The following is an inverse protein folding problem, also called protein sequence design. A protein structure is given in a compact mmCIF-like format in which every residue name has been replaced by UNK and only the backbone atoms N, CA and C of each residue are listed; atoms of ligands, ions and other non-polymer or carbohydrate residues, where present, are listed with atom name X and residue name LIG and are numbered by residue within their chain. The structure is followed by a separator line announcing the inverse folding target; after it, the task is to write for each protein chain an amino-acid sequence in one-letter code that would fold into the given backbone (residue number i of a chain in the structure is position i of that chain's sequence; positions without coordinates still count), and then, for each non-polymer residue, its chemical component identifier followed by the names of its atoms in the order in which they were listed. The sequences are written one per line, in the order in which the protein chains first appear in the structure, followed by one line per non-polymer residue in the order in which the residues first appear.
data_IF_187912220744
#
_entry.id   IF_187912220744
#
_cell.length_a   1.000
_cell.length_b   1.000
_cell.length_c   1.000
_cell.angle_alpha   90.00
_cell.angle_beta   90.00
_cell.angle_gamma   90.00
#
_symmetry.space_group_name_H-M   'P 1'
#
loop_
_entity.id
_entity.type
_entity.pdbx_description
1 polymer ?
#
# COMPACT_ATOMS: atom_id res chain seq x y z
N UNK A 1 4.43 -12.41 -6.39
CA UNK A 1 4.22 -11.00 -6.72
C UNK A 1 4.76 -11.16 -5.10
N UNK A 2 5.94 -10.41 -4.92
CA UNK A 2 5.94 -9.80 -3.34
C UNK A 2 4.82 -8.65 -2.67
N UNK A 3 4.74 -8.84 -1.45
CA UNK A 3 4.02 -7.82 -1.02
C UNK A 3 4.83 -6.38 -0.55
N UNK A 4 4.04 -5.35 -0.36
CA UNK A 4 4.71 -3.77 -0.30
C UNK A 4 5.99 -3.79 1.07
N UNK A 5 5.30 -4.69 1.75
CA UNK A 5 6.26 -5.04 3.51
C UNK A 5 7.48 -6.18 2.82
N UNK A 6 7.25 -6.42 1.66
CA UNK A 6 8.35 -7.91 1.75
C UNK A 6 9.36 -6.75 0.35
N UNK A 7 8.83 -5.80 -0.06
CA UNK A 7 9.56 -5.27 -0.91
C UNK A 7 10.33 -4.18 -0.14
N UNK A 8 9.70 -3.61 0.73
CA UNK A 8 10.65 -2.46 1.69
C UNK A 8 11.76 -3.35 2.64
N UNK A 9 11.52 -5.25 3.35
CA UNK A 9 12.30 -5.63 3.87
C UNK A 9 13.37 -5.90 2.88
N UNK A 10 13.23 -6.12 1.52
CA UNK A 10 14.34 -6.88 0.47
C UNK A 10 15.64 -4.91 0.36
N UNK A 11 14.70 -4.15 0.07
CA UNK A 11 15.55 -2.91 -0.76
C UNK A 11 15.57 -1.72 0.46
N UNK A 12 15.17 -1.45 1.77
CA UNK A 12 15.45 -0.73 2.31
C UNK A 12 16.43 -1.53 3.67
N UNK A 13 17.94 -0.94 3.59
CA UNK A 13 18.63 -1.20 4.92
C UNK A 13 18.08 -0.78 6.59
N UNK A 14 17.67 -1.38 7.44
CA UNK A 14 17.31 -1.20 8.33
C UNK A 14 15.72 -1.59 9.02
N UNK A 15 15.10 -1.52 7.72
CA UNK A 15 13.68 -2.23 7.45
C UNK A 15 14.09 -3.47 7.94
N UNK A 16 12.96 -4.18 8.53
CA UNK A 16 12.51 -5.55 9.28
C UNK A 16 10.90 -5.89 9.28
N UNK A 17 10.58 -7.04 8.44
CA UNK A 17 8.87 -7.18 8.73
C UNK A 17 9.20 -8.36 9.40
N UNK A 18 7.78 -8.57 10.15
CA UNK A 18 7.56 -9.61 10.94
C UNK A 18 5.66 -9.73 10.75
N UNK A 19 5.12 -10.60 10.88
CA UNK A 19 4.22 -11.50 10.49
C UNK A 19 3.70 -11.28 12.28
N UNK A 20 2.00 -10.90 12.34
CA UNK A 20 1.28 -10.43 13.38
C UNK A 20 0.56 -11.21 13.65
N UNK A 21 0.38 -11.86 14.93
CA UNK A 21 -0.72 -13.04 15.34
C UNK A 21 -0.98 -13.96 14.23
N UNK A 22 -0.13 -14.42 13.47
CA UNK A 22 -0.17 -15.13 12.74
C UNK A 22 -1.10 -15.60 11.68
N UNK A 23 -1.40 -13.90 11.08
CA UNK A 23 -2.63 -13.52 10.43
C UNK A 23 -2.06 -13.58 8.94
N UNK A 24 -2.18 -14.15 7.49
CA UNK A 24 -1.61 -14.13 6.49
C UNK A 24 -1.16 -12.67 6.05
N UNK A 25 -1.78 -11.65 6.71
CA UNK A 25 -1.93 -10.31 5.57
C UNK A 25 -1.48 -8.94 6.71
N UNK A 26 -1.78 -9.43 8.01
CA UNK A 26 -1.28 -8.32 9.19
C UNK A 26 0.38 -8.33 9.47
N UNK A 27 0.98 -7.43 9.10
CA UNK A 27 2.11 -7.58 9.34
C UNK A 27 2.50 -6.06 9.62
N UNK A 28 4.11 -6.32 10.84
CA UNK A 28 4.36 -5.31 11.59
C UNK A 28 6.17 -4.62 10.77
N UNK A 29 6.11 -3.49 10.36
CA UNK A 29 7.23 -2.85 10.04
C UNK A 29 8.24 -2.28 10.74
N UNK A 30 8.94 -2.47 11.07
CA UNK A 30 9.84 -2.14 12.26
C UNK A 30 11.68 -1.48 11.23
N UNK A 31 11.96 -0.17 12.00
CA UNK A 31 12.70 0.67 11.57
C UNK A 31 13.23 1.48 12.40
N UNK A 32 14.59 0.78 12.82
CA UNK A 32 15.80 1.34 13.57
C UNK A 32 15.07 1.35 15.58
N UNK A 33 13.87 0.34 15.82
CA UNK A 33 13.38 -0.03 17.14
C UNK A 33 11.90 0.90 16.87
N UNK A 34 11.67 1.72 16.09
CA UNK A 34 9.94 2.21 15.87
C UNK A 34 9.50 1.24 14.90
N UNK A 35 8.09 1.26 15.07
CA UNK A 35 7.33 0.84 14.15
C UNK A 35 6.31 1.39 13.59
N UNK A 36 5.69 0.82 12.67
CA UNK A 36 4.43 1.22 11.68
C UNK A 36 3.87 -0.33 11.78
N UNK A 37 2.48 -0.19 12.90
CA UNK A 37 1.64 -1.58 13.04
C UNK A 37 0.63 -1.34 13.05
N UNK A 38 -0.37 -2.42 12.77
CA UNK A 38 -1.04 -2.34 12.91
C UNK A 38 -1.99 -2.44 14.08
N UNK A 39 -1.46 -2.88 14.87
CA UNK A 39 -1.50 -3.28 16.55
C UNK A 39 -1.41 -2.21 17.15
N UNK A 40 -2.69 -1.76 18.35
CA UNK A 40 -2.56 -1.08 19.75
C UNK A 40 -1.12 -1.25 20.39
N UNK A 41 -0.41 -0.33 21.26
CA UNK A 41 0.61 -0.81 22.26
C UNK A 41 1.68 -1.08 21.66
N UNK A 42 1.68 -1.22 20.00
CA UNK A 42 3.24 -1.25 19.98
C UNK A 42 3.83 -0.05 19.54
N UNK A 43 5.40 0.02 19.69
CA UNK A 43 5.93 1.36 19.95
C UNK A 43 6.01 2.37 18.72
N UNK A 44 5.18 2.77 17.94
CA UNK A 44 4.59 3.63 17.10
C UNK A 44 6.10 4.61 16.95
N UNK A 45 6.25 5.10 15.46
CA UNK A 45 6.89 6.49 15.54
C UNK A 45 7.00 5.99 13.91
N UNK A 46 6.88 6.00 12.81
CA UNK A 46 7.26 5.66 11.52
C UNK A 46 5.96 6.10 10.99
N UNK A 47 5.68 8.03 10.43
CA UNK A 47 4.84 8.52 9.83
C UNK A 47 5.14 7.73 8.18
N UNK A 48 3.49 7.07 7.84
CA UNK A 48 3.44 6.89 6.55
C UNK A 48 2.41 8.00 5.96
N UNK A 49 2.67 7.87 4.72
CA UNK A 49 2.23 8.94 3.93
C UNK A 49 1.75 8.18 2.66
N UNK A 50 0.94 8.63 2.01
CA UNK A 50 0.23 7.84 0.83
C UNK A 50 -0.14 9.18 0.25
N UNK A 51 0.48 9.21 -1.07
CA UNK A 51 0.31 10.91 -1.80
C UNK A 51 0.39 11.94 -0.99
N UNK A 52 1.02 11.99 -0.06
CA UNK A 52 1.90 13.43 0.95
C UNK A 52 0.24 13.37 1.90
N UNK A 53 -0.71 12.51 1.79
CA UNK A 53 -1.29 12.36 2.85
C UNK A 53 -1.14 11.46 4.21
N UNK A 54 -1.52 11.70 5.13
CA UNK A 54 -0.95 10.96 6.08
C UNK A 54 -1.80 9.55 6.50
N UNK A 55 -1.69 8.52 6.64
CA UNK A 55 -2.27 7.43 6.71
C UNK A 55 -2.50 6.36 8.33
N UNK A 56 -1.51 7.22 9.03
CA UNK A 56 -1.17 6.77 10.44
C UNK A 56 -2.63 6.80 10.85
N UNK A 57 -3.43 5.92 11.62
CA UNK A 57 -4.71 5.89 12.36
C UNK A 57 -4.68 7.09 13.41
N UNK A 58 -5.94 8.31 13.49
CA UNK A 58 -6.13 9.09 14.49
C UNK A 58 -5.90 8.77 16.18
N UNK A 59 -6.11 7.39 16.16
CA UNK A 59 -5.99 6.60 17.56
C UNK A 59 -4.91 5.63 17.42
N UNK A 60 -3.91 5.66 18.34
CA UNK A 60 -3.10 4.38 17.96
C UNK A 60 -1.76 4.62 17.47
N UNK A 61 -2.10 5.26 16.43
CA UNK A 61 -0.99 5.69 15.72
C UNK A 61 -0.41 4.21 14.24
N UNK A 62 -1.59 3.69 14.49
CA UNK A 62 -1.69 2.34 13.63
C UNK A 62 -1.41 2.84 12.32
N UNK A 63 -1.36 1.17 11.49
CA UNK A 63 -1.32 1.48 9.92
C UNK A 63 -1.39 0.19 10.06
N UNK A 64 -2.51 0.25 8.89
CA UNK A 64 -3.48 -1.17 8.40
C UNK A 64 -2.90 -1.64 6.92
N UNK A 65 -1.53 -2.07 7.14
CA UNK A 65 -0.90 -2.36 5.67
C UNK A 65 -1.79 -3.29 4.87
N UNK A 66 -2.43 -4.47 5.64
CA UNK A 66 -3.25 -4.91 4.66
C UNK A 66 -4.18 -4.24 3.93
N UNK A 67 -4.94 -2.97 3.90
CA UNK A 67 -5.58 -2.20 3.21
C UNK A 67 -5.00 -1.59 2.17
N UNK A 68 -3.45 -1.57 2.13
CA UNK A 68 -2.88 -0.73 1.02
C UNK A 68 -3.26 -1.42 -0.14
N UNK A 69 -3.51 -1.11 -1.60
CA UNK A 69 -2.97 -1.77 -2.83
C UNK A 69 -2.08 -1.64 -3.42
N UNK A 70 -1.07 -2.70 -3.23
CA UNK A 70 0.01 -2.93 -3.25
C UNK A 70 0.27 -2.91 -4.92
N UNK A 71 -0.45 -2.97 -5.82
CA UNK A 71 -0.45 -3.20 -6.91
C UNK A 71 -0.48 -1.25 -7.62
N UNK A 72 -1.15 -0.63 -6.61
CA UNK A 72 -1.30 0.28 -7.16
C UNK A 72 -0.16 1.39 -6.60
N UNK A 73 0.81 1.13 -6.14
CA UNK A 73 2.07 1.56 -5.81
C UNK A 73 3.29 1.75 -6.90
N UNK A 74 3.44 3.10 -6.55
CA UNK A 74 4.49 3.25 -7.94
C UNK A 74 5.63 3.62 -7.37
N UNK A 75 5.97 3.83 -6.57
CA UNK A 75 7.25 4.74 -5.53
C UNK A 75 7.16 4.04 -4.11
N UNK A 76 8.22 3.91 -3.41
CA UNK A 76 8.27 4.12 -1.76
C UNK A 76 9.55 4.99 -1.72
N UNK A 77 9.28 5.75 -0.64
CA UNK A 77 10.51 6.82 -0.28
C UNK A 77 11.09 6.17 1.34
N UNK A 78 11.50 5.97 1.80
CA UNK A 78 12.40 6.01 3.21
C UNK A 78 13.08 7.07 3.72
N UNK A 79 12.33 7.88 4.27
CA UNK A 79 12.97 9.26 5.10
C UNK A 79 13.73 8.89 6.53
N UNK A 80 14.53 8.99 6.83
CA UNK A 80 15.21 9.10 8.04
C UNK A 80 14.35 10.02 9.10
N UNK A 81 14.71 10.37 10.48
CA UNK A 81 13.29 10.81 11.32
C UNK A 81 13.97 12.52 10.95
N UNK A 82 12.88 13.32 10.54
CA UNK A 82 13.17 14.62 10.09
C UNK A 82 11.96 15.48 10.95
N UNK A 83 11.77 16.48 11.84
CA UNK A 83 10.70 17.08 12.63
C UNK A 83 9.42 17.73 11.03
N UNK A 84 10.07 17.54 9.76
CA UNK A 84 9.84 18.30 9.05
C UNK A 84 8.05 17.60 8.95
N UNK A 85 8.59 16.31 9.26
CA UNK A 85 7.24 15.20 9.06
C UNK A 85 6.09 15.21 9.73
N UNK A 86 5.94 15.84 11.04
CA UNK A 86 5.20 16.32 11.55
C UNK A 86 5.33 14.99 13.06
N UNK A 87 4.41 14.54 13.99
CA UNK A 87 3.85 14.16 15.02
C UNK A 87 4.33 12.38 14.76
N UNK A 88 5.00 11.86 15.22
CA UNK A 88 5.70 10.29 15.56
C UNK A 88 5.96 9.84 14.40
N UNK A 89 6.99 10.96 13.64
CA UNK A 89 8.08 10.35 12.68
C UNK A 89 9.57 10.26 13.07
N UNK A 90 9.53 9.36 14.69
CA UNK A 90 10.86 9.39 15.22
C UNK A 90 12.30 8.49 15.03
N UNK A 91 11.51 7.60 14.45
CA UNK A 91 12.65 6.54 13.59
C UNK A 91 12.39 6.92 11.97
N UNK A 92 11.64 7.62 11.53
CA UNK A 92 11.51 8.06 10.55
C UNK A 92 9.67 8.13 9.77
N UNK A 93 10.25 8.54 8.40
CA UNK A 93 8.87 8.46 7.44
C UNK A 93 8.67 7.37 6.18
N UNK A 94 7.48 6.69 6.11
CA UNK A 94 7.61 6.21 4.54
C UNK A 94 6.68 6.93 4.00
N UNK A 95 6.94 7.23 2.55
CA UNK A 95 6.10 8.25 1.54
C UNK A 95 5.86 7.02 0.36
N UNK A 96 4.58 6.50 0.53
CA UNK A 96 4.18 5.87 -0.95
C UNK A 96 3.21 6.96 -2.03
N UNK A 97 3.55 6.59 -3.29
CA UNK A 97 3.61 7.07 -4.14
C UNK A 97 2.52 6.25 -4.98
N UNK A 98 1.28 6.84 -5.47
CA UNK A 98 0.23 6.29 -5.82
C UNK A 98 0.62 6.15 -7.64
N UNK A 99 0.39 5.23 -8.56
CA UNK A 99 0.34 5.18 -9.94
C UNK A 99 -0.93 5.86 -10.56
N UNK A 100 -0.81 6.76 -10.93
CA UNK A 100 -1.85 7.72 -11.66
C UNK A 100 -2.46 7.71 -12.88
N UNK A 101 -4.06 7.98 -13.31
CA UNK A 101 -4.06 7.96 -14.22
C UNK A 101 -3.33 8.67 -15.86
N UNK A 102 -2.98 10.00 -15.16
CA UNK A 102 -1.92 10.64 -16.59
C UNK A 102 -0.64 9.78 -16.31
N UNK A 103 0.05 9.21 -15.77
CA UNK A 103 0.82 8.20 -16.03
C UNK A 103 0.61 7.54 -17.09
N UNK A 104 -0.27 6.76 -17.96
CA UNK A 104 -0.84 6.57 -18.61
C UNK A 104 -1.48 7.15 -20.47
N UNK A 105 -0.56 8.45 -20.42
CA UNK A 105 -1.54 9.36 -21.67
C UNK A 105 -1.02 8.66 -22.43
N UNK A 106 -1.74 8.34 -23.13
CA UNK A 106 -1.96 7.73 -24.88
C UNK A 106 -1.55 6.34 -24.73
N UNK A 107 -2.07 5.56 -23.83
CA UNK A 107 -1.97 4.32 -23.57
C UNK A 107 -3.53 3.42 -23.18
N UNK A 108 -3.52 2.64 -23.99
CA UNK A 108 -4.87 1.58 -23.22
C UNK A 108 -4.36 0.38 -23.06
N UNK A 109 -4.53 -0.29 -21.60
CA UNK A 109 -4.26 -1.67 -21.56
C UNK A 109 -5.16 -2.31 -20.05
N UNK A 110 -5.09 -3.66 -19.91
CA UNK A 110 -5.73 -4.36 -18.88
C UNK A 110 -4.65 -5.02 -19.13
N UNK A 111 -4.82 -5.63 -17.44
CA UNK A 111 -3.88 -6.80 -17.05
C UNK A 111 -4.30 -7.40 -16.06
N UNK A 112 -4.01 -8.89 -16.11
CA UNK A 112 -4.55 -9.74 -15.21
C UNK A 112 -4.13 -10.17 -14.66
N UNK A 113 -3.76 -10.74 -13.83
CA UNK A 113 -2.77 -11.92 -12.73
C UNK A 113 -3.68 -12.41 -11.61
N UNK A 114 -3.43 -14.23 -11.97
CA UNK A 114 -4.02 -14.98 -10.67
C UNK A 114 -2.53 -15.75 -10.56
N UNK A 115 -2.56 -15.71 -9.33
CA UNK A 115 -1.61 -16.70 -8.71
C UNK A 115 -2.29 -17.90 -7.41
N UNK A 116 -2.00 -18.84 -7.41
CA UNK A 116 -2.27 -20.28 -6.79
C UNK A 116 -0.99 -20.18 -6.40
N UNK A 117 -1.09 -20.70 -4.55
CA UNK A 117 0.37 -21.21 -3.80
C UNK A 117 -0.72 -22.23 -2.60
N UNK A 118 0.29 -22.44 -1.75
CA UNK A 118 -0.03 -23.77 -1.19
C UNK A 118 -1.31 -22.86 0.25
N UNK A 119 -1.59 -24.32 0.87
CA UNK A 119 -2.92 -23.82 2.07
C UNK A 119 -3.82 -23.17 0.98
N UNK A 120 -4.10 -23.27 0.19
CA UNK A 120 -5.74 -22.34 -0.73
C UNK A 120 -5.14 -21.29 -0.96
N UNK A 121 -4.25 -20.45 -1.49
CA UNK A 121 -3.40 -19.54 -1.10
C UNK A 121 -4.21 -19.02 -2.95
N UNK A 122 -4.76 -18.38 -2.87
CA UNK A 122 -5.39 -17.64 -3.99
C UNK A 122 -5.80 -15.70 -4.34
N UNK A 123 -4.60 -15.69 -5.17
CA UNK A 123 -5.03 -13.80 -5.33
C UNK A 123 -5.11 -13.62 -7.26
N UNK A 124 -6.26 -12.53 -6.70
CA UNK A 124 -6.62 -12.87 -8.06
C UNK A 124 -6.41 -10.42 -8.07
N UNK A 125 -5.69 -10.53 -9.41
CA UNK A 125 -5.45 -8.78 -9.66
C UNK A 125 -6.38 -8.77 -11.47
N UNK A 126 -6.49 -7.70 -11.27
CA UNK A 126 -6.82 -6.34 -12.12
C UNK A 126 -6.35 -5.12 -12.54
N UNK A 127 -5.99 -4.86 -13.85
CA UNK A 127 -5.27 -3.81 -13.32
C UNK A 127 -6.31 -3.04 -15.07
N UNK A 128 -6.60 -1.75 -15.02
CA UNK A 128 -7.03 -1.11 -16.11
C UNK A 128 -6.49 0.41 -16.28
N UNK A 129 -5.70 0.80 -17.31
CA UNK A 129 -5.29 1.85 -17.79
C UNK A 129 -5.49 2.30 -19.08
N UNK A 130 -6.11 3.98 -18.70
CA UNK A 130 -6.48 4.71 -20.40
C UNK A 130 -5.90 6.41 -20.16
N UNK A 131 -5.51 6.16 -21.03
CA UNK A 131 -5.18 8.03 -21.07
C UNK A 131 -5.22 8.49 -22.36
N UNK A 132 -5.86 9.75 -22.74
CA UNK A 132 -5.45 10.42 -23.45
C UNK A 132 -4.53 11.79 -23.30
N UNK A 133 -4.18 12.64 -24.32
CA UNK A 133 -2.72 13.85 -23.85
C UNK A 133 -3.68 14.76 -22.59
N UNK A 134 -4.97 15.05 -22.49
CA UNK A 134 -5.49 15.86 -21.25
C UNK A 134 -5.95 14.61 -20.14
N UNK A 135 -6.56 13.78 -20.03
CA UNK A 135 -7.15 12.85 -19.56
C UNK A 135 -6.44 11.32 -19.35
N UNK A 136 -6.46 11.09 -18.10
CA UNK A 136 -6.57 9.55 -17.43
C UNK A 136 -6.95 9.10 -16.85
N UNK A 137 -6.91 7.67 -16.61
CA UNK A 137 -7.48 6.70 -15.24
C UNK A 137 -6.61 5.38 -15.47
N UNK A 138 -6.81 5.50 -14.28
CA UNK A 138 -5.83 3.67 -13.86
C UNK A 138 -6.83 3.11 -12.46
N UNK A 139 -6.79 2.30 -12.57
CA UNK A 139 -7.90 1.23 -11.59
C UNK A 139 -7.04 0.14 -11.45
N UNK A 140 -6.93 -0.88 -10.35
CA UNK A 140 -6.74 -1.59 -9.53
C UNK A 140 -7.89 -2.51 -8.49
N UNK A 141 -7.77 -3.47 -8.82
CA UNK A 141 -8.60 -4.37 -8.24
C UNK A 141 -8.00 -5.22 -7.88
N UNK A 142 -7.70 -6.38 -6.24
CA UNK A 142 -7.48 -7.23 -6.04
C UNK A 142 -7.85 -7.98 -5.01
N UNK A 143 -8.20 -8.90 -5.30
CA UNK A 143 -8.74 -10.34 -4.15
C UNK A 143 -7.68 -10.93 -3.79
N UNK A 144 -7.56 -11.26 -2.35
CA UNK A 144 -6.59 -12.57 -1.97
C UNK A 144 -7.40 -13.19 -1.11
N UNK A 145 -6.77 -14.48 -0.81
CA UNK A 145 -7.40 -15.46 -0.33
C UNK A 145 -6.48 -16.54 0.44
N UNK A 146 -6.27 -16.35 1.60
CA UNK A 146 -5.09 -17.36 2.40
C UNK A 146 -6.25 -18.44 3.11
N UNK A 147 -6.15 -20.18 2.54
CA UNK A 147 -6.57 -20.84 3.95
C UNK A 147 -6.04 -20.92 4.72
N UNK A 148 -4.45 -20.63 5.17
CA UNK A 148 -3.99 -20.72 6.46
C UNK A 148 -3.63 -22.03 6.67
N UNK A 149 -2.24 -21.87 6.94
CA UNK A 149 -1.30 -23.20 7.15
C UNK A 149 -1.82 -23.73 8.72
N UNK A 150 -2.62 -23.49 9.32
CA UNK A 150 -3.24 -23.75 10.84
C UNK A 150 -4.56 -23.25 11.50
N UNK A 151 -4.89 -24.41 12.09
CA UNK A 151 -6.65 -24.01 12.59
C UNK A 151 -6.87 -22.15 12.79
N UNK A 152 -7.97 -21.39 12.24
CA UNK A 152 -8.22 -20.07 12.31
C UNK A 152 -7.38 -19.19 12.03
N UNK A 153 -6.36 -19.52 11.06
CA UNK A 153 -5.31 -18.98 10.37
C UNK A 153 -6.07 -18.06 9.07
N UNK A 154 -7.03 -18.55 8.81
CA UNK A 154 -7.46 -18.29 7.25
C UNK A 154 -7.75 -16.83 7.35
N UNK A 155 -7.88 -16.27 6.22
CA UNK A 155 -8.32 -14.68 5.40
C UNK A 155 -8.65 -14.49 3.97
N UNK A 156 -9.62 -13.25 4.07
CA UNK A 156 -9.64 -13.06 2.82
C UNK A 156 -10.05 -11.60 2.75
N UNK A 157 -9.09 -10.81 1.82
CA UNK A 157 -8.69 -9.51 1.35
C UNK A 157 -9.18 -9.47 0.20
N UNK A 158 -9.72 -7.67 -0.15
CA UNK A 158 -10.26 -7.00 -1.63
C UNK A 158 -9.59 -5.93 -0.87
N UNK A 159 -9.22 -5.44 -1.94
CA UNK A 159 -8.42 -4.03 -2.33
C UNK A 159 -8.76 -3.56 -3.89
N UNK A 160 -9.31 -2.06 -3.50
CA UNK A 160 -9.76 -1.01 -4.37
C UNK A 160 -8.68 0.14 -4.92
N UNK A 161 -8.68 0.40 -5.77
CA UNK A 161 -7.97 2.07 -5.83
C UNK A 161 -8.42 2.15 -7.46
N UNK A 162 -8.74 3.33 -7.75
CA UNK A 162 -8.73 4.12 -8.65
C UNK A 162 -8.58 5.98 -8.90
N UNK A 163 -7.59 6.04 -10.08
CA UNK A 163 -7.09 7.28 -9.96
C UNK A 163 -7.90 7.96 -11.24
N UNK A 164 -8.27 9.20 -11.19
CA UNK A 164 -9.01 10.13 -12.42
C UNK A 164 -7.78 11.32 -12.23
N UNK A 165 -7.20 11.85 -13.74
CA UNK A 165 -6.34 12.40 -13.99
C UNK A 165 -6.94 13.89 -14.79
N UNK A 166 -7.19 15.04 -14.68
CA UNK A 166 -7.10 15.87 -16.25
C UNK A 166 -6.10 17.11 -15.94
N UNK A 167 -5.65 17.01 -17.07
CA UNK A 167 -4.76 18.44 -17.50
C UNK A 167 -5.25 19.24 -18.39
N UNK A 168 -4.67 20.55 -17.87
CA UNK A 168 -5.26 21.62 -18.77
C UNK A 168 -3.76 22.32 -18.81
N UNK A 169 -3.57 23.53 -19.63
CA UNK A 169 -2.66 24.66 -19.27
C UNK A 169 -2.43 25.62 -18.54
N UNK A 170 -3.60 25.23 -17.72
CA UNK A 170 -3.77 26.30 -16.50
C UNK A 170 -3.95 25.70 -15.32
N UNK A 171 -4.12 24.04 -15.33
CA UNK A 171 -4.46 23.71 -13.94
C UNK A 171 -4.27 22.06 -13.97
N UNK A 172 -4.06 21.40 -13.17
CA UNK A 172 -4.31 19.84 -13.34
C UNK A 172 -4.99 19.40 -12.04
N UNK A 173 -5.88 18.20 -11.90
CA UNK A 173 -6.88 17.70 -10.89
C UNK A 173 -6.62 16.72 -11.35
N UNK A 174 -6.57 16.12 -9.85
CA UNK A 174 -6.24 14.24 -10.04
C UNK A 174 -7.15 14.43 -8.26
N UNK A 175 -8.38 13.14 -8.82
CA UNK A 175 -9.13 12.67 -8.12
C UNK A 175 -8.24 11.42 -7.86
N UNK A 176 -8.68 10.75 -6.71
CA UNK A 176 -8.12 9.06 -6.28
C UNK A 176 -9.51 8.35 -5.20
N UNK A 177 -9.44 7.28 -5.43
CA UNK A 177 -10.36 6.94 -4.21
C UNK A 177 -9.40 5.47 -4.01
N UNK A 178 -9.62 5.14 -2.75
CA UNK A 178 -9.11 3.61 -2.39
C UNK A 178 -10.07 3.09 -0.92
N UNK A 179 -10.04 1.96 -1.38
CA UNK A 179 -10.56 0.89 -0.41
C UNK A 179 -10.39 -0.33 -0.25
N UNK A 180 -9.97 -0.89 1.06
CA UNK A 180 -10.46 -2.47 1.52
C UNK A 180 -11.05 -2.82 2.23
N UNK A 181 -11.28 -3.79 2.15
CA UNK A 181 -12.00 -4.92 3.50
C UNK A 181 -11.33 -5.92 3.51
N UNK A 182 -11.61 -6.68 4.95
CA UNK A 182 -10.90 -7.70 5.66
C UNK A 182 -11.75 -8.52 6.19
#
# INVERSE_FOLDING_TARGET
TKTITDLMNENFSGISVKDLQNGAFQKNVDYRGYTASPLLGESQGIAVYLDGVRINESFGDTVQWELIPENAIKQIDLMSSNPAFGLNALGGSLALSTKKGLDYKNKDFVNTLNKYGSFNYTSELMEYGYGTDSFGTYTSIELERDGGWRDHSDGEIARFYTNYGIERDSFDINFSFIGGIT
#
